data_IF_250463825071
#
_entry.id   IF_250463825071
#
_cell.length_a   1.000
_cell.length_b   1.000
_cell.length_c   1.000
_cell.angle_alpha   90.00
_cell.angle_beta   90.00
_cell.angle_gamma   90.00
#
_symmetry.space_group_name_H-M   'P 1'
#
loop_
_entity.id
_entity.type
_entity.pdbx_description
1 polymer ?
#
# COMPACT_ATOMS: atom_id res chain seq x y z
N UNK A 1 36.53 -28.80 -15.73
CA UNK A 1 35.75 -28.51 -16.53
C UNK A 1 34.28 -27.29 -15.69
N UNK A 2 34.49 -26.32 -16.61
CA UNK A 2 33.36 -25.09 -15.97
C UNK A 2 31.86 -25.85 -16.80
N UNK A 3 30.77 -25.76 -16.17
CA UNK A 3 29.16 -25.84 -16.53
C UNK A 3 29.12 -24.90 -17.51
N UNK A 4 28.59 -25.61 -18.67
CA UNK A 4 27.80 -24.68 -19.64
C UNK A 4 26.67 -23.54 -19.28
N UNK A 5 26.66 -22.47 -19.99
CA UNK A 5 26.06 -21.42 -19.94
C UNK A 5 24.28 -22.06 -20.21
N UNK A 6 24.33 -23.23 -20.63
CA UNK A 6 22.98 -23.67 -20.89
C UNK A 6 22.10 -24.53 -19.93
N UNK A 7 23.14 -25.09 -19.07
CA UNK A 7 22.31 -25.32 -17.32
C UNK A 7 21.95 -24.80 -16.52
N UNK A 8 22.32 -23.54 -16.54
CA UNK A 8 21.60 -22.41 -15.98
C UNK A 8 20.18 -22.09 -16.45
N UNK A 9 19.96 -21.95 -17.77
CA UNK A 9 19.07 -21.48 -18.34
C UNK A 9 17.63 -22.30 -18.19
N UNK A 10 18.30 -23.59 -18.21
CA UNK A 10 17.21 -25.04 -18.12
C UNK A 10 16.61 -25.02 -16.29
N UNK A 11 17.37 -24.56 -15.63
CA UNK A 11 16.80 -24.33 -14.07
C UNK A 11 16.23 -23.04 -13.40
N UNK A 12 16.05 -22.16 -14.92
CA UNK A 12 15.31 -21.26 -14.55
C UNK A 12 13.19 -21.43 -14.64
N UNK A 13 13.18 -23.11 -15.24
CA UNK A 13 11.78 -23.43 -16.17
C UNK A 13 10.71 -23.91 -14.75
N UNK A 14 11.50 -23.55 -13.71
CA UNK A 14 10.34 -24.13 -12.69
C UNK A 14 10.38 -23.10 -10.98
N UNK A 15 10.30 -22.01 -11.36
CA UNK A 15 10.35 -21.51 -9.84
C UNK A 15 8.97 -20.14 -9.62
N UNK A 16 8.39 -20.44 -8.64
CA UNK A 16 7.09 -19.80 -8.57
C UNK A 16 7.23 -18.46 -8.29
N UNK A 17 6.82 -17.49 -9.33
CA UNK A 17 7.20 -16.24 -9.87
C UNK A 17 6.18 -15.31 -8.62
N UNK A 18 7.57 -14.94 -7.90
CA UNK A 18 6.79 -14.06 -7.08
C UNK A 18 7.27 -12.21 -7.87
N UNK A 19 6.13 -12.13 -9.05
CA UNK A 19 6.25 -11.33 -10.07
C UNK A 19 7.15 -10.04 -9.21
N UNK A 20 8.00 -8.93 -10.08
CA UNK A 20 8.17 -7.63 -9.19
C UNK A 20 9.27 -7.30 -8.64
N UNK A 21 9.92 -8.18 -8.25
CA UNK A 21 10.74 -8.19 -7.54
C UNK A 21 12.08 -8.17 -8.12
N UNK A 22 13.20 -7.49 -7.89
CA UNK A 22 14.72 -7.51 -9.07
C UNK A 22 15.17 -8.83 -8.58
N UNK A 23 15.33 -9.50 -7.22
CA UNK A 23 15.93 -10.94 -7.18
C UNK A 23 14.80 -11.77 -6.27
N UNK A 24 13.56 -12.44 -7.63
CA UNK A 24 12.99 -13.78 -6.51
C UNK A 24 13.63 -14.27 -5.87
N UNK A 25 14.94 -14.75 -6.18
CA UNK A 25 15.43 -16.24 -5.56
C UNK A 25 16.03 -15.36 -3.72
N UNK A 26 15.65 -14.09 -3.70
CA UNK A 26 16.10 -13.50 -2.14
C UNK A 26 14.85 -14.47 -1.12
N UNK A 27 15.46 -14.81 -0.66
CA UNK A 27 14.89 -15.49 0.74
C UNK A 27 13.92 -15.09 1.20
N UNK A 28 12.33 -15.36 1.21
CA UNK A 28 11.18 -14.95 1.60
C UNK A 28 10.96 -14.28 2.84
N UNK A 29 11.57 -14.69 3.81
CA UNK A 29 11.31 -13.60 4.76
C UNK A 29 12.54 -12.19 5.29
N UNK A 30 13.07 -12.41 4.10
CA UNK A 30 13.74 -10.60 3.70
C UNK A 30 13.20 -9.96 2.60
N UNK A 31 12.11 -10.62 1.96
CA UNK A 31 11.34 -10.02 1.38
C UNK A 31 9.99 -9.38 1.60
N UNK A 32 9.26 -10.60 2.92
CA UNK A 32 8.13 -10.28 3.60
C UNK A 32 8.83 -9.13 4.70
N UNK A 33 10.08 -9.08 5.52
CA UNK A 33 10.86 -8.40 6.46
C UNK A 33 10.57 -6.85 5.79
N UNK A 34 10.95 -6.51 4.35
CA UNK A 34 10.93 -5.53 3.93
C UNK A 34 9.48 -4.83 3.92
N UNK A 35 8.81 -5.38 3.35
CA UNK A 35 7.01 -5.48 3.47
C UNK A 35 6.90 -5.01 5.04
N UNK A 36 7.07 -5.93 5.81
CA UNK A 36 6.22 -5.59 7.16
C UNK A 36 6.86 -4.13 7.59
N UNK A 37 8.46 -3.46 7.29
CA UNK A 37 9.02 -2.34 7.20
C UNK A 37 8.40 -1.16 7.48
N UNK A 38 7.94 -1.48 5.61
CA UNK A 38 7.73 -0.49 5.04
C UNK A 38 6.93 -0.08 5.35
N UNK A 39 5.64 -0.88 5.44
CA UNK A 39 4.42 -0.87 6.13
C UNK A 39 4.45 -0.05 7.58
N UNK A 40 4.87 -0.77 8.28
CA UNK A 40 4.98 -0.10 9.28
C UNK A 40 6.00 1.62 9.19
N UNK A 41 6.74 2.03 8.57
CA UNK A 41 7.37 3.29 8.15
C UNK A 41 6.24 3.93 7.31
N UNK A 42 5.32 3.53 6.86
CA UNK A 42 4.50 4.13 6.09
C UNK A 42 3.25 5.07 7.32
N UNK A 43 2.73 3.62 7.79
CA UNK A 43 1.24 4.26 8.62
C UNK A 43 2.24 4.79 9.93
N UNK A 44 3.79 4.77 9.97
CA UNK A 44 3.92 5.60 11.75
C UNK A 44 4.04 7.39 10.62
N UNK A 45 4.69 7.11 9.48
CA UNK A 45 4.61 8.54 8.99
C UNK A 45 2.86 9.21 8.42
N UNK A 46 2.06 8.23 8.36
CA UNK A 46 0.97 8.61 7.92
C UNK A 46 0.26 9.22 9.36
N UNK A 47 0.23 8.51 10.24
CA UNK A 47 -0.10 8.64 11.88
C UNK A 47 0.61 9.92 12.20
N UNK A 48 2.24 10.04 12.57
CA UNK A 48 2.72 10.98 13.20
C UNK A 48 2.66 12.29 12.62
N UNK A 49 2.36 12.28 10.83
CA UNK A 49 2.15 13.59 10.32
C UNK A 49 0.84 14.12 10.71
N UNK A 50 -0.38 13.47 10.93
CA UNK A 50 -1.93 14.14 11.34
C UNK A 50 -1.03 14.44 12.80
N UNK A 51 -0.86 13.75 13.93
CA UNK A 51 -0.63 14.38 14.71
C UNK A 51 0.11 15.37 14.93
N UNK A 52 1.57 15.65 14.47
CA UNK A 52 1.84 16.60 14.43
C UNK A 52 1.10 17.90 13.54
N UNK A 53 0.76 18.09 12.28
CA UNK A 53 -0.29 18.78 12.21
C UNK A 53 -1.08 19.68 12.93
N UNK A 54 -1.60 18.37 13.80
CA UNK A 54 -3.01 18.92 14.25
C UNK A 54 -2.25 19.85 15.28
N UNK A 55 -1.15 19.33 16.26
CA UNK A 55 -0.39 20.05 17.02
C UNK A 55 0.71 21.66 16.96
N UNK A 56 0.90 21.56 15.48
CA UNK A 56 1.23 22.66 14.88
C UNK A 56 0.44 23.34 14.06
N UNK A 57 -0.57 23.50 13.56
CA UNK A 57 -1.30 24.10 13.02
C UNK A 57 -3.30 24.41 13.95
N UNK A 58 -2.78 23.99 15.33
CA UNK A 58 -3.71 23.93 16.28
C UNK A 58 -5.04 24.73 15.71
N UNK A 59 -4.84 25.97 15.12
CA UNK A 59 -5.81 27.09 14.59
C UNK A 59 -5.91 27.38 13.05
N UNK A 60 -5.70 26.17 12.74
CA UNK A 60 -5.92 26.19 11.41
C UNK A 60 -6.31 24.72 11.21
N UNK A 61 -7.42 24.13 11.61
CA UNK A 61 -7.69 22.98 11.18
C UNK A 61 -7.86 22.08 9.67
N UNK A 62 -7.78 22.98 8.96
CA UNK A 62 -8.15 22.60 7.64
C UNK A 62 -6.11 22.26 6.76
N UNK A 63 -5.26 22.51 7.96
CA UNK A 63 -3.80 22.21 7.22
C UNK A 63 -3.55 20.89 7.64
N UNK A 64 -4.68 19.54 8.22
CA UNK A 64 -4.21 18.44 8.87
C UNK A 64 -4.31 17.56 7.19
N UNK A 65 -5.45 17.86 6.61
CA UNK A 65 -5.34 16.76 5.19
C UNK A 65 -4.41 17.02 4.47
N UNK A 66 -3.72 18.46 3.57
CA UNK A 66 -2.88 18.52 2.92
C UNK A 66 -1.41 18.32 3.50
N UNK A 67 -0.68 18.34 4.74
CA UNK A 67 0.01 18.01 5.13
C UNK A 67 0.22 16.69 4.91
N UNK A 68 -0.81 16.40 5.61
CA UNK A 68 -0.58 14.68 5.69
C UNK A 68 -0.88 13.85 4.82
N UNK A 69 -1.56 14.46 3.67
CA UNK A 69 -1.19 14.05 2.33
C UNK A 69 0.01 14.00 1.68
N UNK A 70 0.61 14.80 1.52
CA UNK A 70 2.05 15.18 1.45
C UNK A 70 3.25 14.38 2.10
N UNK A 71 2.70 13.77 3.45
CA UNK A 71 3.60 13.32 4.13
C UNK A 71 3.90 12.00 3.70
N UNK A 72 2.38 11.20 3.48
CA UNK A 72 1.87 9.76 3.62
C UNK A 72 2.68 9.62 1.79
N UNK A 73 2.61 10.87 0.84
CA UNK A 73 2.85 10.32 -0.71
C UNK A 73 4.28 10.52 -0.31
N UNK A 74 5.26 11.26 0.12
CA UNK A 74 6.90 11.38 0.22
C UNK A 74 7.17 10.36 1.05
N UNK A 75 6.98 9.83 1.93
CA UNK A 75 7.30 8.72 2.92
C UNK A 75 6.77 7.15 1.87
N UNK A 76 5.72 7.04 1.16
CA UNK A 76 5.83 5.86 0.05
C UNK A 76 6.32 6.08 -1.06
N UNK A 77 6.84 7.33 -1.39
CA UNK A 77 7.97 7.60 -2.72
C UNK A 77 8.98 6.96 -2.04
N UNK A 78 9.64 7.51 -1.48
CA UNK A 78 10.87 7.29 -0.31
C UNK A 78 10.77 5.78 -0.38
N UNK A 79 10.43 5.24 0.45
CA UNK A 79 9.96 3.50 0.70
C UNK A 79 10.35 2.95 -0.14
N UNK A 80 9.67 2.77 -1.63
CA UNK A 80 9.21 2.24 -2.53
C UNK A 80 10.99 2.59 -3.10
N UNK A 81 11.60 3.55 -3.40
CA UNK A 81 12.65 3.87 -4.07
C UNK A 81 13.56 3.14 -3.38
N UNK A 82 13.60 3.46 -1.65
CA UNK A 82 14.58 2.70 -1.03
C UNK A 82 14.55 0.93 -1.05
N UNK A 83 13.95 1.02 -1.13
CA UNK A 83 12.87 -0.61 -0.65
C UNK A 83 12.44 -1.56 -1.19
N UNK A 84 11.99 -1.21 -2.40
CA UNK A 84 10.79 -1.91 -3.49
C UNK A 84 11.74 -2.65 -4.65
N UNK A 85 13.24 -2.70 -4.58
CA UNK A 85 14.22 -3.54 -5.53
C UNK A 85 14.13 -5.04 -4.54
N UNK A 86 14.08 -4.52 -2.96
CA UNK A 86 14.49 -5.95 -2.57
C UNK A 86 12.75 -6.86 -2.35
N UNK A 87 11.29 -6.27 -2.29
CA UNK A 87 10.13 -7.19 -2.04
C UNK A 87 9.12 -6.48 -3.23
N UNK A 88 9.60 -5.73 -4.45
CA UNK A 88 8.41 -5.11 -5.24
C UNK A 88 7.99 -4.08 -4.67
N UNK A 89 7.81 -3.34 -3.28
CA UNK A 89 7.46 -2.27 -2.72
C UNK A 89 5.92 -2.25 -2.39
N UNK A 90 5.09 -3.41 -2.13
CA UNK A 90 3.60 -3.05 -2.16
C UNK A 90 3.28 -2.33 -1.78
N UNK A 91 3.72 -2.95 0.14
CA UNK A 91 3.39 -2.06 1.68
C UNK A 91 1.81 -1.87 1.16
N UNK A 92 0.92 -3.00 0.88
CA UNK A 92 -0.23 -2.74 1.00
C UNK A 92 -0.79 -4.39 0.75
N UNK A 93 -1.97 -4.95 1.11
CA UNK A 93 -2.33 -6.18 0.95
C UNK A 93 -3.07 -6.19 -0.75
N UNK A 94 -4.00 -5.45 -1.06
CA UNK A 94 -4.77 -5.29 -2.13
C UNK A 94 -3.68 -5.56 -3.71
N UNK A 95 -2.63 -4.28 -3.34
CA UNK A 95 -1.61 -4.88 -4.62
C UNK A 95 -1.32 -6.16 -4.60
N UNK A 96 -0.84 -7.15 -3.56
CA UNK A 96 -0.72 -8.24 -3.12
C UNK A 96 -1.15 -9.30 -3.64
N UNK A 97 -2.45 -9.13 -3.29
CA UNK A 97 -3.34 -10.03 -3.82
C UNK A 97 -3.88 -9.83 -4.69
N UNK A 98 -3.79 -8.67 -5.95
CA UNK A 98 -4.15 -8.63 -7.19
C UNK A 98 -3.09 -9.40 -8.06
N UNK A 99 -2.01 -9.07 -7.17
CA UNK A 99 -0.50 -9.96 -8.27
C UNK A 99 -1.37 -11.34 -8.35
N UNK A 100 -1.51 -11.65 -7.12
CA UNK A 100 -1.95 -13.68 -6.55
C UNK A 100 -3.28 -13.31 -7.29
N UNK A 101 -4.27 -12.67 -7.49
CA UNK A 101 -5.51 -12.94 -8.61
C UNK A 101 -5.12 -12.95 -10.25
N UNK A 102 -4.28 -11.93 -10.55
CA UNK A 102 -3.87 -12.36 -11.68
C UNK A 102 -2.43 -12.92 -12.18
N UNK A 103 -2.18 -14.41 -11.08
CA UNK A 103 -1.21 -15.22 -10.93
C UNK A 103 -0.07 -14.79 -11.33
N UNK A 104 0.35 -13.81 -11.05
CA UNK A 104 1.61 -13.05 -11.34
C UNK A 104 2.23 -13.44 -9.66
N UNK A 105 1.87 -13.62 -8.92
CA UNK A 105 2.58 -14.74 -7.63
C UNK A 105 1.93 -15.47 -6.91
N UNK A 106 2.63 -16.45 -6.26
CA UNK A 106 2.52 -17.69 -5.56
C UNK A 106 1.50 -17.23 -4.12
N UNK A 107 0.77 -18.15 -3.86
CA UNK A 107 0.09 -18.01 -2.49
C UNK A 107 0.31 -17.79 -1.39
N UNK A 108 2.27 -18.83 -1.40
CA UNK A 108 2.69 -18.61 -0.17
C UNK A 108 3.65 -17.60 -0.11
N UNK A 109 3.84 -16.87 -0.87
CA UNK A 109 4.15 -15.35 -1.07
C UNK A 109 3.13 -14.26 -0.59
N UNK A 110 2.37 -14.66 -1.24
CA UNK A 110 1.06 -13.51 -1.09
C UNK A 110 1.05 -13.81 0.57
N UNK A 111 0.45 -14.71 1.02
CA UNK A 111 -0.01 -14.84 2.75
C UNK A 111 1.23 -14.26 3.59
N UNK A 112 2.51 -14.49 3.07
CA UNK A 112 3.97 -14.21 4.27
C UNK A 112 3.37 -12.48 3.88
N UNK A 113 3.86 -11.97 2.59
CA UNK A 113 3.52 -10.18 2.82
C UNK A 113 2.31 -9.75 3.64
N UNK A 114 0.92 -10.39 2.87
CA UNK A 114 -0.06 -9.78 3.53
C UNK A 114 -0.07 -10.13 5.09
N UNK A 115 0.42 -10.74 5.75
CA UNK A 115 0.83 -11.32 6.97
C UNK A 115 1.86 -9.80 7.40
N UNK A 116 3.05 -10.06 7.20
CA UNK A 116 4.18 -8.60 7.42
C UNK A 116 3.24 -7.27 7.11
N UNK A 117 2.85 -7.09 5.82
CA UNK A 117 1.97 -5.79 5.49
C UNK A 117 0.89 -5.29 7.08
N UNK A 118 0.32 -6.54 7.40
CA UNK A 118 -0.56 -6.35 8.55
C UNK A 118 -0.04 -5.96 9.65
N UNK A 119 0.57 -6.92 10.27
CA UNK A 119 1.83 -6.50 11.61
C UNK A 119 2.33 -5.29 10.94
N UNK A 120 3.14 -4.99 10.53
CA UNK A 120 3.69 -3.69 10.27
C UNK A 120 2.56 -2.51 10.20
N UNK A 121 1.70 -2.59 9.98
CA UNK A 121 0.65 -1.63 9.96
C UNK A 121 0.26 -1.27 11.38
N UNK A 122 -0.46 -2.81 12.13
CA UNK A 122 -0.43 -2.44 13.40
C UNK A 122 0.36 -1.63 14.22
N UNK A 123 1.28 -2.14 13.88
CA UNK A 123 3.31 -1.68 15.11
C UNK A 123 3.12 -0.57 14.68
N UNK A 124 3.08 0.09 13.41
CA UNK A 124 3.49 1.40 12.83
C UNK A 124 2.58 2.55 13.86
N UNK A 125 1.17 2.19 13.73
CA UNK A 125 -0.12 2.92 14.26
C UNK A 125 0.55 2.97 15.89
N UNK A 126 0.82 1.63 16.33
CA UNK A 126 1.01 1.53 17.94
C UNK A 126 2.16 2.59 17.78
N UNK A 127 3.59 2.55 17.52
CA UNK A 127 4.38 3.33 17.25
C UNK A 127 4.24 4.68 17.30
N UNK A 128 3.20 5.10 16.62
CA UNK A 128 2.97 6.42 16.38
C UNK A 128 1.95 6.85 17.68
N UNK A 129 1.35 6.05 18.03
CA UNK A 129 0.81 6.64 19.87
C UNK A 129 1.48 6.82 20.61
N UNK A 130 2.14 5.51 20.56
CA UNK A 130 3.31 5.77 22.00
C UNK A 130 4.53 7.00 21.71
N UNK A 131 4.75 7.27 20.51
CA UNK A 131 5.96 8.20 20.30
C UNK A 131 5.41 9.75 20.62
N UNK A 132 4.01 9.74 20.66
CA UNK A 132 3.43 11.25 20.76
C UNK A 132 2.87 11.48 22.10
N UNK A 133 2.50 10.31 22.87
CA UNK A 133 1.70 10.49 24.02
C UNK A 133 0.17 11.05 24.27
N UNK A 134 -0.47 10.64 24.35
CA UNK A 134 -1.94 11.12 24.57
C UNK A 134 -2.84 10.51 23.91
N UNK A 135 -4.39 9.95 25.09
CA UNK A 135 -5.51 9.33 24.62
C UNK A 135 -6.08 9.41 23.37
N UNK A 136 -7.38 9.18 23.14
CA UNK A 136 -7.82 8.83 21.67
C UNK A 136 -8.99 9.67 21.90
N UNK A 137 -8.76 11.02 21.10
CA UNK A 137 -9.37 11.78 20.06
C UNK A 137 -9.55 10.96 19.01
N UNK A 138 -10.80 10.08 18.57
CA UNK A 138 -11.40 9.62 17.94
C UNK A 138 -11.84 10.61 16.59
N UNK A 139 -11.18 10.49 15.40
CA UNK A 139 -12.35 11.39 14.26
C UNK A 139 -13.44 10.85 13.79
N UNK A 140 -13.50 9.39 14.18
CA UNK A 140 -14.46 8.68 13.56
C UNK A 140 -14.99 8.39 12.49
N UNK A 141 -14.66 7.71 11.86
CA UNK A 141 -14.90 7.28 10.37
C UNK A 141 -16.13 7.08 10.29
N UNK A 142 -16.44 7.61 8.83
CA UNK A 142 -18.18 7.84 8.22
C UNK A 142 -18.91 6.52 7.92
N UNK A 143 -18.26 5.44 8.78
CA UNK A 143 -18.69 4.12 8.45
C UNK A 143 -19.29 3.58 7.17
N UNK A 144 -20.66 3.32 7.06
CA UNK A 144 -20.69 2.48 5.66
C UNK A 144 -20.70 3.98 4.68
N UNK A 145 -21.24 5.38 5.15
CA UNK A 145 -20.83 6.56 3.74
C UNK A 145 -19.83 6.43 3.63
N UNK A 146 -18.65 6.48 4.06
CA UNK A 146 -17.11 6.10 3.64
C UNK A 146 -16.61 5.13 2.83
N UNK A 147 -17.70 3.51 2.38
CA UNK A 147 -17.26 3.00 2.09
C UNK A 147 -17.02 3.01 0.22
N UNK A 148 -17.67 4.39 -0.04
CA UNK A 148 -17.66 4.48 -1.73
C UNK A 148 -16.39 5.53 -1.78
N UNK A 149 -15.62 6.37 -0.62
CA UNK A 149 -14.68 6.88 -0.67
C UNK A 149 -13.85 6.24 -0.98
N UNK A 150 -13.44 4.85 -0.06
CA UNK A 150 -12.21 3.44 -0.48
C UNK A 150 -12.55 3.01 -1.41
N UNK A 151 -13.69 2.78 -1.98
CA UNK A 151 -13.83 2.45 -3.02
C UNK A 151 -13.30 3.05 -4.39
N UNK A 152 -13.90 4.42 -4.74
CA UNK A 152 -13.39 4.73 -5.09
C UNK A 152 -11.51 5.29 -5.31
N UNK A 153 -11.07 5.44 -3.84
CA UNK A 153 -9.36 5.38 -3.89
C UNK A 153 -8.47 4.09 -4.19
N UNK A 154 -9.21 3.40 -3.65
CA UNK A 154 -8.64 1.45 -4.34
C UNK A 154 -8.79 1.13 -5.54
N UNK A 155 -9.80 1.92 -6.12
CA UNK A 155 -9.98 1.49 -7.86
C UNK A 155 -9.33 2.70 -8.48
N UNK A 156 -8.68 3.59 -8.23
CA UNK A 156 -7.52 4.72 -8.75
C UNK A 156 -6.67 4.31 -8.71
N UNK A 157 -5.97 4.09 -6.84
CA UNK A 157 -4.69 3.35 -6.55
C UNK A 157 -4.11 2.24 -7.15
N UNK A 158 -4.88 1.47 -7.15
CA UNK A 158 -4.76 0.25 -8.14
C UNK A 158 -4.82 0.39 -9.50
N UNK A 159 -5.07 1.20 -10.01
CA UNK A 159 -5.17 1.60 -11.92
C UNK A 159 -3.81 2.24 -12.38
N UNK A 160 -3.34 2.99 -11.00
CA UNK A 160 -2.17 3.92 -11.24
C UNK A 160 -0.52 2.50 -10.69
N UNK A 161 -0.91 1.85 -10.08
CA UNK A 161 0.13 0.82 -9.89
C UNK A 161 0.22 -0.23 -10.78
N UNK A 162 -1.10 -0.68 -11.43
CA UNK A 162 -0.36 -1.89 -11.88
C UNK A 162 -0.74 -0.51 -13.53
N UNK A 163 -1.17 -0.01 -13.96
CA UNK A 163 -1.12 0.76 -15.04
C UNK A 163 0.28 1.19 -15.54
N UNK A 164 0.90 1.70 -14.31
CA UNK A 164 2.79 1.49 -14.32
C UNK A 164 3.58 0.69 -14.97
N UNK A 165 2.99 -0.19 -13.81
CA UNK A 165 3.77 -1.34 -14.82
C UNK A 165 2.88 -1.83 -15.94
N UNK A 166 1.72 -1.99 -16.70
CA UNK A 166 1.52 -2.60 -17.44
C UNK A 166 2.16 -1.50 -18.96
N UNK A 167 2.44 -0.63 -18.84
CA UNK A 167 2.90 0.93 -19.38
C UNK A 167 4.03 0.78 -19.70
N UNK A 168 4.96 -0.32 -19.10
CA UNK A 168 6.19 -0.87 -19.25
C UNK A 168 6.79 0.81 -18.51
N UNK A 169 6.52 1.77 -17.59
CA UNK A 169 6.83 2.82 -16.75
C UNK A 169 7.08 2.62 -15.27
N UNK A 170 7.34 1.13 -15.08
CA UNK A 170 7.80 1.06 -13.92
C UNK A 170 8.69 2.06 -12.90
N UNK A 171 9.71 2.24 -13.41
CA UNK A 171 10.57 3.21 -13.07
C UNK A 171 10.13 4.52 -12.12
N UNK A 172 9.00 5.06 -13.21
CA UNK A 172 8.23 6.39 -12.44
C UNK A 172 7.12 5.75 -11.33
N UNK A 173 6.61 4.28 -11.25
CA UNK A 173 5.85 4.02 -10.87
C UNK A 173 5.36 4.61 -9.26
N UNK A 174 7.09 4.73 -8.39
CA UNK A 174 6.86 4.90 -6.82
C UNK A 174 6.22 6.53 -7.08
N UNK A 175 6.45 7.26 -7.95
CA UNK A 175 6.59 8.95 -8.20
C UNK A 175 5.05 9.25 -8.66
N UNK A 176 4.62 8.40 -9.30
CA UNK A 176 2.93 8.06 -10.08
C UNK A 176 2.08 7.83 -8.94
N UNK A 177 2.64 6.84 -8.26
CA UNK A 177 1.70 6.54 -7.17
C UNK A 177 1.37 7.46 -5.67
N UNK A 178 2.75 8.32 -5.61
CA UNK A 178 2.75 8.92 -4.60
C UNK A 178 1.99 10.43 -5.10
N UNK A 179 1.82 11.01 -6.13
CA UNK A 179 0.96 11.83 -6.95
C UNK A 179 -0.58 11.68 -6.96
N UNK A 180 -0.89 10.50 -7.18
CA UNK A 180 -2.13 10.19 -7.04
C UNK A 180 -2.31 10.24 -5.47
N UNK A 181 -2.32 9.45 -4.95
CA UNK A 181 -2.20 9.84 -2.74
C UNK A 181 -1.97 10.99 -2.96
N UNK A 182 -1.94 11.93 -3.06
CA UNK A 182 -1.97 13.31 -3.06
C UNK A 182 -3.44 13.95 -3.40
N UNK A 183 -3.52 13.42 -4.52
CA UNK A 183 -5.07 13.70 -5.63
C UNK A 183 -5.80 13.18 -4.42
N UNK A 184 -6.25 11.85 -4.29
CA UNK A 184 -6.81 10.80 -4.01
C UNK A 184 -7.64 11.21 -2.04
N UNK A 185 -6.37 11.94 -1.41
CA UNK A 185 -6.32 12.17 -0.14
C UNK A 185 -7.24 13.38 -0.18
N UNK A 186 -7.20 13.96 -0.97
CA UNK A 186 -7.67 15.66 -0.95
C UNK A 186 -9.09 15.49 -1.70
N UNK A 187 -9.11 13.92 -2.63
CA UNK A 187 -10.44 14.33 -3.59
C UNK A 187 -11.56 13.31 -2.70
N UNK A 188 -11.11 12.58 -1.63
CA UNK A 188 -12.14 11.66 -1.55
C UNK A 188 -12.50 12.10 0.60
N UNK A 189 -13.60 11.57 0.76
CA UNK A 189 -14.21 12.23 2.04
C UNK A 189 -13.52 11.05 2.99
N UNK A 190 -13.15 10.31 3.12
CA UNK A 190 -12.17 8.90 3.77
C UNK A 190 -10.96 9.35 3.81
N UNK A 191 -10.34 10.46 3.60
CA UNK A 191 -8.36 10.60 3.92
C UNK A 191 -7.64 9.10 3.05
N UNK A 192 -8.60 8.65 2.06
CA UNK A 192 -8.28 7.32 1.06
C UNK A 192 -7.34 6.44 1.54
N UNK A 193 -7.60 5.51 2.71
CA UNK A 193 -6.55 4.58 3.37
C UNK A 193 -6.66 3.44 1.85
N UNK A 194 -7.40 3.23 1.23
CA UNK A 194 -6.67 2.08 0.20
C UNK A 194 -6.17 1.09 0.34
N UNK A 195 -6.20 0.81 1.74
CA UNK A 195 -4.78 -0.04 2.13
C UNK A 195 -5.52 -0.58 3.80
N UNK A 196 -5.93 -2.11 3.65
CA UNK A 196 -6.29 -2.86 4.65
C UNK A 196 -5.12 -2.78 5.76
N UNK A 197 -3.85 -2.68 5.66
CA UNK A 197 -2.66 -2.57 6.56
C UNK A 197 -2.80 -1.55 6.99
N UNK A 198 -3.17 -0.35 6.26
CA UNK A 198 -2.78 1.47 6.91
C UNK A 198 -4.67 1.33 8.14
N UNK A 199 -5.62 0.55 7.39
CA UNK A 199 -6.68 0.29 8.36
C UNK A 199 -6.59 -0.40 9.28
N UNK A 200 -5.53 -1.43 9.88
CA UNK A 200 -5.33 -2.33 10.79
C UNK A 200 -4.50 -1.38 11.95
N UNK A 201 -3.72 -0.50 10.68
CA UNK A 201 -2.52 0.53 12.24
C UNK A 201 -3.62 1.58 12.52
N UNK A 202 -4.60 2.07 11.72
CA UNK A 202 -6.02 3.33 12.20
C UNK A 202 -6.21 2.95 13.13
N UNK A 203 -6.70 1.50 13.41
CA UNK A 203 -8.06 1.04 14.84
C UNK A 203 -6.49 1.03 16.08
N UNK A 204 -5.17 0.88 15.74
CA UNK A 204 -4.30 0.65 16.31
C UNK A 204 -3.43 1.96 17.16
N UNK A 205 -3.79 3.14 16.77
CA UNK A 205 -3.38 4.45 17.29
C UNK A 205 -4.17 5.49 17.53
N UNK A 206 -3.86 6.88 17.73
CA UNK A 206 -4.46 7.80 17.67
C UNK A 206 -4.24 9.56 17.15
N UNK A 207 -5.46 10.36 17.16
CA UNK A 207 -5.34 11.43 16.39
C UNK A 207 -6.06 11.27 15.23
N UNK A 208 -5.88 12.34 14.40
CA UNK A 208 -6.43 12.76 13.23
C UNK A 208 -6.84 11.15 12.16
N UNK A 209 -5.90 10.28 11.89
CA UNK A 209 -6.31 8.95 11.45
C UNK A 209 -6.65 8.07 12.06
N UNK A 210 -7.36 8.11 13.81
CA UNK A 210 -7.48 7.30 14.07
C UNK A 210 -9.19 6.90 13.63
N UNK A 211 -9.25 5.29 13.39
CA UNK A 211 -10.30 4.79 12.77
C UNK A 211 -11.42 3.94 13.93
N UNK A 212 -12.92 4.41 13.64
CA UNK A 212 -13.11 3.47 14.57
C UNK A 212 -13.99 2.31 13.91
N UNK A 213 -13.59 1.23 15.31
CA UNK A 213 -13.85 -0.50 15.14
C UNK A 213 -15.17 -0.45 13.94
N UNK A 214 -16.19 0.38 14.36
CA UNK A 214 -17.63 0.09 13.52
C UNK A 214 -16.94 0.57 11.59
N UNK A 215 -16.30 1.08 11.65
CA UNK A 215 -15.48 1.98 10.01
C UNK A 215 -14.89 1.04 9.43
N UNK A 216 -14.04 0.20 9.83
CA UNK A 216 -13.14 -0.40 9.82
C UNK A 216 -13.52 -1.38 8.62
N UNK A 217 -15.20 -2.36 8.44
CA UNK A 217 -15.27 -3.57 7.71
C UNK A 217 -16.17 -2.35 6.67
N UNK A 218 -16.87 -1.74 6.48
CA UNK A 218 -17.50 -0.92 5.60
C UNK A 218 -16.41 -0.47 4.44
N UNK A 219 -14.80 -0.17 5.30
CA UNK A 219 -13.78 0.64 4.20
C UNK A 219 -12.97 -0.27 3.85
N UNK A 220 -12.72 -1.69 4.42
CA UNK A 220 -12.26 -2.95 3.82
C UNK A 220 -12.75 -3.44 2.53
N UNK A 221 -14.62 -3.18 2.91
CA UNK A 221 -15.16 -3.76 1.68
C UNK A 221 -14.95 -2.73 0.36
N UNK A 222 -14.92 -1.46 0.62
CA UNK A 222 -14.90 -0.37 -0.23
C UNK A 222 -13.93 -0.53 -0.97
N UNK A 223 -12.80 -0.84 -0.70
CA UNK A 223 -11.13 -1.29 -0.73
C UNK A 223 -11.17 -2.29 -1.71
N UNK A 224 -11.44 -3.63 -1.38
CA UNK A 224 -11.86 -5.16 -1.84
C UNK A 224 -12.63 -4.52 -3.54
N UNK A 225 -13.44 -3.96 -3.00
CA UNK A 225 -14.37 -4.10 -4.35
C UNK A 225 -13.69 -2.69 -5.09
N UNK A 226 -13.25 -2.02 -4.99
CA UNK A 226 -12.48 -0.40 -5.48
C UNK A 226 -11.21 -1.75 -6.44
N UNK A 227 -10.70 -2.09 -5.62
CA UNK A 227 -9.50 -2.99 -6.12
C UNK A 227 -10.11 -4.66 -7.35
N UNK A 228 -11.41 -4.77 -7.40
CA UNK A 228 -11.62 -5.74 -8.26
C UNK A 228 -12.00 -4.79 -9.45
N UNK A 229 -12.53 -3.98 -9.30
CA UNK A 229 -13.23 -2.78 -10.11
C UNK A 229 -11.67 -2.73 -11.03
N UNK A 230 -10.80 -1.80 -10.65
CA UNK A 230 -9.30 -1.85 -11.01
C UNK A 230 -8.80 -3.18 -11.75
N UNK A 231 -8.78 -4.46 -11.13
CA UNK A 231 -8.44 -5.14 -12.08
C UNK A 231 -9.33 -5.34 -13.51
N UNK A 232 -10.37 -5.26 -13.29
CA UNK A 232 -11.37 -5.33 -14.93
C UNK A 232 -11.03 -4.40 -15.78
N UNK A 233 -10.67 -2.92 -15.35
CA UNK A 233 -10.06 -2.10 -16.31
C UNK A 233 -8.57 -2.19 -16.33
N UNK A 234 -7.80 -2.83 -15.74
CA UNK A 234 -6.64 -3.28 -16.09
C UNK A 234 -6.44 -4.25 -17.46
N UNK A 235 -6.97 -5.24 -17.34
CA UNK A 235 -7.22 -6.25 -17.81
C UNK A 235 -8.38 -5.69 -19.42
N UNK A 236 -9.20 -4.63 -19.42
CA UNK A 236 -9.35 -4.34 -20.29
C UNK A 236 -8.67 -3.18 -21.47
N UNK A 237 -8.45 -2.30 -20.39
CA UNK A 237 -7.40 -1.00 -20.95
C UNK A 237 -6.04 -1.67 -21.27
N UNK A 238 -5.38 -2.81 -20.70
CA UNK A 238 -3.94 -2.94 -21.10
C UNK A 238 -3.80 -4.30 -21.19
N UNK A 239 -4.46 -5.20 -22.74
CA UNK A 239 -4.83 -6.48 -23.26
C UNK A 239 -3.50 -6.97 -22.61
N UNK A 240 -3.39 -8.29 -22.96
CA UNK A 240 -2.15 -9.27 -22.82
C UNK A 240 -2.11 -9.42 -24.45
N UNK A 241 -0.88 -9.25 -24.77
CA UNK A 241 -0.65 -9.26 -26.47
C UNK A 241 -0.30 -8.52 -27.26
N UNK A 242 0.35 -7.06 -26.57
CA UNK A 242 0.92 -6.29 -27.49
C UNK A 242 2.33 -5.98 -27.17
N UNK A 243 2.87 -7.25 -27.16
CA UNK A 243 4.43 -6.92 -27.28
C UNK A 243 4.67 -6.50 -28.74
N UNK A 244 5.31 -5.64 -28.67
CA UNK A 244 6.47 -4.96 -30.07
C UNK A 244 7.28 -5.46 -29.42
#
# INVERSE_FOLDING_TARGET
MPASRSSRRADMAAQPTCFQEADPRLALWRRAGVEGLGTFALVLAATGSGIAAARVFATLPGMILPVTAVAIAAALVGLIVALGSVSGGHYNPLITLLQWLGRERSGVCTIAYVAAQSLGGVLGGAAAAALWGGPNGSTGGLGWHGMGGELVASAGLMLVVFGCMRSGRADAGPFAVGAWLVADILATPTAAYANPAVVFGALATNGPLHLATGSAAPYLLGEALGALIAFGFIHILFPAGSAA
#
